data_IF_000039592124
#
_entry.id   IF_000039592124
#
_cell.length_a   1.000
_cell.length_b   1.000
_cell.length_c   1.000
_cell.angle_alpha   90.00
_cell.angle_beta   90.00
_cell.angle_gamma   90.00
#
_symmetry.space_group_name_H-M   'P 1'
#
loop_
_entity.id
_entity.type
_entity.pdbx_description
1 polymer ?
#
# COMPACT_ATOMS: atom_id res chain seq x y z
N UNK A 1 -46.97 30.75 -23.62
CA UNK A 1 -45.45 30.24 -23.59
C UNK A 1 -44.88 30.39 -22.35
N UNK A 2 -44.74 29.61 -21.20
CA UNK A 2 -44.17 30.11 -19.79
C UNK A 2 -42.91 30.75 -20.22
N UNK A 3 -42.74 32.26 -19.95
CA UNK A 3 -41.29 32.95 -20.30
C UNK A 3 -40.08 32.16 -19.44
N UNK A 4 -39.06 32.02 -20.14
CA UNK A 4 -37.62 31.50 -19.18
C UNK A 4 -37.13 32.03 -18.79
N UNK A 5 -36.97 31.46 -17.39
CA UNK A 5 -36.14 32.44 -16.30
C UNK A 5 -35.08 32.29 -16.51
N UNK A 6 -34.58 33.98 -16.59
CA UNK A 6 -33.07 34.04 -17.01
C UNK A 6 -32.51 34.10 -15.74
N UNK A 7 -31.09 32.90 -15.67
CA UNK A 7 -31.10 33.01 -14.17
C UNK A 7 -29.39 33.56 -14.35
N UNK A 8 -29.17 34.35 -14.84
CA UNK A 8 -27.68 35.35 -15.15
C UNK A 8 -27.75 35.85 -13.83
N UNK A 9 -26.22 35.67 -13.07
CA UNK A 9 -25.25 35.83 -12.36
C UNK A 9 -25.85 35.20 -10.63
N UNK A 10 -27.18 34.41 -11.19
CA UNK A 10 -27.76 34.16 -9.35
C UNK A 10 -26.51 32.25 -9.61
N UNK A 11 -26.17 32.28 -8.31
CA UNK A 11 -25.09 31.55 -7.42
C UNK A 11 -26.16 30.30 -6.80
N UNK A 12 -25.58 28.90 -7.50
CA UNK A 12 -25.84 27.82 -7.35
C UNK A 12 -24.59 27.15 -6.09
N UNK A 13 -24.94 26.95 -5.27
CA UNK A 13 -23.49 26.28 -4.46
C UNK A 13 -22.34 26.70 -4.96
N UNK A 14 -21.51 26.06 -5.52
CA UNK A 14 -20.27 27.16 -5.77
C UNK A 14 -19.85 27.33 -7.78
N UNK A 15 -21.33 27.35 -8.15
CA UNK A 15 -21.58 27.87 -9.32
C UNK A 15 -22.23 28.85 -9.55
N UNK A 16 -22.13 29.78 -10.32
CA UNK A 16 -22.59 31.27 -10.58
C UNK A 16 -22.96 31.07 -12.04
N UNK A 17 -23.96 31.04 -12.31
CA UNK A 17 -24.35 31.32 -14.01
C UNK A 17 -24.06 32.34 -14.90
N UNK A 18 -23.44 32.47 -15.73
CA UNK A 18 -23.11 33.37 -16.84
C UNK A 18 -23.80 33.72 -17.79
N UNK A 19 -23.97 33.09 -18.75
CA UNK A 19 -24.75 33.09 -19.51
C UNK A 19 -25.86 32.02 -20.08
N UNK A 20 -27.03 32.38 -20.80
CA UNK A 20 -27.80 31.06 -21.59
C UNK A 20 -26.75 30.72 -23.19
N UNK A 21 -26.46 29.47 -23.10
CA UNK A 21 -25.40 28.93 -24.36
C UNK A 21 -26.57 28.38 -25.70
N UNK A 22 -27.45 27.72 -25.12
CA UNK A 22 -28.74 27.01 -25.60
C UNK A 22 -29.80 26.37 -25.22
N UNK A 23 -29.99 25.45 -25.36
CA UNK A 23 -31.35 24.79 -25.29
C UNK A 23 -30.98 23.08 -25.68
N UNK A 24 -31.22 21.99 -24.40
CA UNK A 24 -30.59 20.99 -24.79
C UNK A 24 -32.15 20.41 -25.22
N UNK A 25 -31.17 18.59 -25.69
CA UNK A 25 -32.38 17.97 -26.19
C UNK A 25 -33.85 17.64 -25.64
N UNK A 26 -33.76 18.25 -24.50
CA UNK A 26 -35.28 18.08 -22.95
C UNK A 26 -35.59 19.61 -22.78
N UNK A 27 -35.69 20.22 -24.21
CA UNK A 27 -35.58 21.71 -24.03
C UNK A 27 -35.80 22.82 -22.93
N UNK A 28 -34.66 22.10 -21.69
CA UNK A 28 -34.05 22.84 -20.77
C UNK A 28 -33.38 23.66 -21.43
N UNK A 29 -33.19 24.97 -21.18
CA UNK A 29 -32.16 26.37 -21.56
C UNK A 29 -30.81 25.81 -20.52
N UNK A 30 -29.51 25.82 -21.55
CA UNK A 30 -28.56 25.42 -21.08
C UNK A 30 -27.99 26.53 -21.06
N UNK A 31 -26.68 26.59 -19.88
CA UNK A 31 -26.52 27.66 -19.36
C UNK A 31 -24.63 27.42 -18.83
N UNK A 32 -24.11 28.29 -19.22
CA UNK A 32 -22.77 28.49 -18.95
C UNK A 32 -22.20 29.18 -17.58
N UNK A 33 -21.42 28.26 -16.64
CA UNK A 33 -21.33 28.67 -15.26
C UNK A 33 -20.08 28.45 -14.68
N UNK A 34 -19.41 29.55 -14.01
CA UNK A 34 -18.20 29.77 -13.38
C UNK A 34 -18.58 29.29 -12.09
N UNK A 35 -17.62 28.32 -11.45
CA UNK A 35 -17.36 27.82 -10.61
C UNK A 35 -16.24 28.73 -9.65
N UNK A 36 -16.50 28.73 -8.08
CA UNK A 36 -15.79 29.05 -7.18
C UNK A 36 -14.11 28.39 -7.48
N UNK A 37 -13.89 27.69 -8.05
CA UNK A 37 -12.70 27.03 -8.03
C UNK A 37 -12.16 27.66 -9.77
N UNK A 38 -12.70 28.31 -10.23
CA UNK A 38 -12.23 28.96 -11.98
C UNK A 38 -12.62 28.02 -12.57
N UNK A 39 -12.74 27.15 -12.89
CA UNK A 39 -13.08 26.23 -13.89
C UNK A 39 -14.46 26.62 -14.48
N UNK A 40 -14.92 27.07 -15.50
CA UNK A 40 -16.37 26.93 -16.34
C UNK A 40 -16.85 25.24 -16.93
N UNK A 41 -17.99 25.63 -16.47
CA UNK A 41 -19.17 24.27 -16.62
C UNK A 41 -20.34 24.52 -17.43
N UNK A 42 -20.76 23.81 -18.06
CA UNK A 42 -22.31 23.92 -18.69
C UNK A 42 -23.33 22.99 -17.90
N UNK A 43 -24.19 23.40 -17.35
CA UNK A 43 -25.38 22.94 -16.88
C UNK A 43 -26.92 23.26 -17.39
N UNK A 44 -28.04 22.53 -17.23
CA UNK A 44 -28.94 22.84 -17.52
C UNK A 44 -29.49 23.45 -16.42
N UNK A 45 -30.96 24.12 -16.66
CA UNK A 45 -31.70 25.27 -15.84
C UNK A 45 -32.43 23.85 -14.87
N UNK A 46 -32.50 22.53 -15.22
CA UNK A 46 -32.97 21.29 -14.02
C UNK A 46 -31.98 21.08 -13.44
N UNK A 47 -31.30 21.12 -13.76
CA UNK A 47 -30.11 20.65 -12.95
C UNK A 47 -29.53 21.61 -12.01
N UNK A 48 -29.52 23.05 -12.30
CA UNK A 48 -29.31 24.07 -11.37
C UNK A 48 -30.23 24.49 -10.68
N UNK A 49 -31.54 23.83 -10.93
CA UNK A 49 -32.57 24.01 -9.80
C UNK A 49 -32.79 22.84 -9.09
N UNK A 50 -32.23 21.64 -9.22
CA UNK A 50 -32.37 20.64 -8.06
C UNK A 50 -31.44 20.79 -6.95
N UNK A 51 -32.68 20.27 -5.46
CA UNK A 51 -31.69 20.21 -5.09
C UNK A 51 -30.00 19.47 -4.59
N UNK A 52 -29.14 19.59 -5.46
CA UNK A 52 -28.24 18.52 -5.50
C UNK A 52 -27.06 19.84 -5.12
N UNK A 53 -25.80 19.08 -5.09
CA UNK A 53 -24.10 19.76 -4.82
C UNK A 53 -23.95 20.41 -6.10
N UNK A 54 -23.70 21.92 -6.37
CA UNK A 54 -23.32 22.29 -7.80
C UNK A 54 -21.55 22.56 -7.71
N UNK A 55 -21.07 22.12 -8.54
CA UNK A 55 -19.59 22.49 -8.47
C UNK A 55 -18.81 21.99 -9.91
N UNK A 56 -17.93 22.37 -10.39
CA UNK A 56 -17.11 21.71 -11.48
C UNK A 56 -16.59 20.31 -11.09
N UNK A 57 -16.64 19.74 -9.73
CA UNK A 57 -16.19 18.35 -9.59
C UNK A 57 -15.10 18.65 -8.79
N UNK A 58 -14.64 19.91 -8.70
CA UNK A 58 -13.35 19.82 -7.80
C UNK A 58 -13.06 19.65 -6.69
N UNK A 59 -14.61 19.48 -6.06
CA UNK A 59 -14.86 18.99 -4.53
C UNK A 59 -14.10 17.43 -4.31
N UNK A 60 -14.84 16.81 -5.62
CA UNK A 60 -14.27 15.27 -6.08
C UNK A 60 -12.82 15.26 -5.63
N UNK A 61 -12.16 16.07 -7.05
CA UNK A 61 -10.68 15.78 -6.90
C UNK A 61 -9.87 16.15 -5.87
N UNK A 62 -9.98 17.13 -4.54
CA UNK A 62 -9.72 17.28 -3.49
C UNK A 62 -9.83 16.58 -2.35
N UNK A 63 -11.22 15.80 -2.45
CA UNK A 63 -11.60 14.80 -2.00
C UNK A 63 -10.33 13.65 -2.53
N UNK A 64 -10.66 13.30 -3.76
CA UNK A 64 -9.64 12.04 -4.33
C UNK A 64 -8.18 12.10 -4.04
N UNK A 65 -7.63 13.43 -3.96
CA UNK A 65 -6.03 14.14 -3.73
C UNK A 65 -5.99 13.90 -2.56
N UNK A 66 -6.59 13.83 -1.46
CA UNK A 66 -6.76 13.54 0.11
C UNK A 66 -6.73 11.97 0.49
N UNK A 67 -7.51 11.42 -0.26
CA UNK A 67 -7.47 9.70 -0.28
C UNK A 67 -6.49 8.98 -0.80
N UNK A 68 -6.05 9.45 -2.15
CA UNK A 68 -4.64 8.78 -2.87
C UNK A 68 -3.27 8.43 -1.63
N UNK A 69 -3.49 9.23 -0.75
CA UNK A 69 -2.03 9.11 0.49
C UNK A 69 -2.38 8.38 1.50
N UNK A 70 -3.57 7.72 1.46
CA UNK A 70 -4.36 7.65 2.41
C UNK A 70 -5.04 5.99 2.47
N UNK A 71 -5.37 5.81 0.95
CA UNK A 71 -6.11 4.46 0.25
C UNK A 71 -4.98 3.44 -0.37
N UNK A 72 -3.74 3.32 0.55
CA UNK A 72 -3.28 1.86 0.13
C UNK A 72 -3.48 0.64 0.47
N UNK A 73 -4.70 0.68 0.31
CA UNK A 73 -5.89 -0.70 0.76
C UNK A 73 -5.38 -2.15 0.97
N UNK A 74 -3.93 -2.30 0.32
CA UNK A 74 -3.45 -3.86 -0.06
C UNK A 74 -1.62 -3.41 0.59
N UNK A 75 -1.56 -2.09 1.26
CA UNK A 75 -0.08 -1.67 1.23
C UNK A 75 1.29 -3.21 1.13
N UNK A 76 1.58 -3.72 -0.10
CA UNK A 76 1.76 -5.26 -0.18
C UNK A 76 1.26 -6.24 0.38
N UNK A 77 0.17 -6.25 1.09
CA UNK A 77 -0.40 -7.63 1.47
C UNK A 77 -1.04 -8.37 0.77
N UNK A 78 -0.26 -9.67 0.30
CA UNK A 78 -0.73 -10.40 -0.66
C UNK A 78 0.72 -10.66 -1.54
N UNK A 79 1.72 -9.92 -1.52
CA UNK A 79 2.54 -10.19 -2.13
C UNK A 79 3.35 -11.13 -1.56
N UNK A 80 5.10 -11.75 -2.40
CA UNK A 80 5.79 -12.64 -1.88
C UNK A 80 7.06 -12.40 -0.64
N UNK A 81 7.16 -10.99 -0.88
CA UNK A 81 7.73 -10.16 0.04
C UNK A 81 6.85 -9.56 1.01
N UNK A 82 5.95 -9.40 1.78
CA UNK A 82 5.02 -9.39 2.51
C UNK A 82 4.66 -11.05 3.28
N UNK A 83 4.74 -12.15 2.74
CA UNK A 83 4.67 -13.56 3.19
C UNK A 83 6.33 -14.12 3.70
N UNK A 84 7.41 -13.22 3.06
CA UNK A 84 8.16 -13.29 3.95
C UNK A 84 8.66 -12.33 4.98
N UNK A 85 7.92 -11.36 4.94
CA UNK A 85 8.14 -10.57 6.50
C UNK A 85 7.35 -11.41 7.55
N UNK A 86 6.52 -11.88 7.26
CA UNK A 86 5.15 -12.77 7.88
C UNK A 86 5.93 -13.76 8.23
N UNK A 87 6.97 -14.94 7.54
CA UNK A 87 7.37 -15.39 8.01
C UNK A 87 8.37 -15.64 8.78
N UNK A 88 9.41 -14.01 8.56
CA UNK A 88 10.48 -14.23 9.74
C UNK A 88 9.77 -13.67 10.90
N UNK A 89 8.61 -12.53 11.18
CA UNK A 89 7.81 -12.40 12.40
C UNK A 89 7.51 -13.37 13.30
N UNK A 90 6.99 -15.16 12.18
CA UNK A 90 6.56 -16.48 12.85
C UNK A 90 7.74 -17.07 13.07
N UNK A 91 8.61 -16.88 12.66
CA UNK A 91 10.18 -17.50 13.65
C UNK A 91 10.21 -16.72 14.33
N UNK A 92 10.57 -15.67 15.01
CA UNK A 92 11.05 -15.20 16.27
C UNK A 92 9.65 -14.93 17.53
N UNK A 93 8.74 -15.15 16.74
CA UNK A 93 7.27 -14.89 18.04
C UNK A 93 6.08 -15.23 17.83
N UNK A 94 6.09 -16.60 16.69
CA UNK A 94 5.39 -17.25 17.11
C UNK A 94 5.62 -18.83 17.65
N UNK A 95 5.23 -18.46 19.21
CA UNK A 95 5.61 -19.71 20.27
C UNK A 95 5.45 -21.29 19.80
N UNK A 96 4.40 -21.65 19.32
CA UNK A 96 3.50 -22.46 18.36
C UNK A 96 4.31 -23.17 17.00
N UNK A 97 4.87 -22.22 16.39
CA UNK A 97 5.55 -22.71 15.23
C UNK A 97 6.66 -23.72 15.72
N UNK A 98 6.71 -24.92 15.38
CA UNK A 98 7.89 -25.90 15.19
C UNK A 98 9.36 -24.89 14.85
N UNK A 99 9.54 -24.07 14.26
CA UNK A 99 10.74 -23.17 13.96
C UNK A 99 11.30 -22.25 15.27
N UNK A 100 10.12 -22.27 16.24
CA UNK A 100 10.52 -21.13 17.25
C UNK A 100 11.47 -21.23 17.93
N UNK A 101 11.69 -22.64 18.44
CA UNK A 101 12.72 -22.75 19.25
C UNK A 101 14.23 -22.97 18.72
N UNK A 102 14.34 -22.70 17.51
CA UNK A 102 15.22 -22.38 16.66
C UNK A 102 15.72 -20.90 16.33
N UNK A 103 14.56 -19.98 16.57
CA UNK A 103 14.85 -18.81 16.39
C UNK A 103 14.65 -18.24 17.66
N UNK A 104 12.99 -18.16 17.81
CA UNK A 104 12.90 -16.75 18.72
C UNK A 104 13.01 -17.41 20.42
N UNK A 105 12.64 -19.33 20.13
CA UNK A 105 13.46 -19.70 21.40
C UNK A 105 15.14 -19.44 22.12
N UNK A 106 15.91 -18.81 20.95
CA UNK A 106 17.11 -18.83 21.24
C UNK A 106 17.54 -16.99 21.45
N UNK A 107 16.15 -16.20 21.54
CA UNK A 107 16.53 -14.62 21.70
C UNK A 107 16.73 -14.03 20.21
N UNK A 108 16.73 -14.87 18.77
CA UNK A 108 16.62 -14.20 17.75
C UNK A 108 15.23 -13.22 17.67
N UNK A 109 15.31 -11.82 17.28
CA UNK A 109 14.39 -11.10 16.76
C UNK A 109 14.60 -10.43 15.78
N UNK A 110 13.33 -9.71 15.39
CA UNK A 110 13.32 -8.59 14.42
C UNK A 110 13.37 -7.53 15.11
N UNK A 111 14.25 -6.83 13.86
CA UNK A 111 14.86 -5.54 14.80
C UNK A 111 12.98 -4.27 14.70
N UNK A 112 13.49 -3.18 16.21
CA UNK A 112 12.51 -2.72 16.41
C UNK A 112 11.89 -1.64 14.74
N UNK A 113 13.05 -1.35 13.72
CA UNK A 113 12.28 -0.39 12.77
C UNK A 113 11.48 -1.30 11.78
N UNK A 114 11.69 -2.62 11.74
CA UNK A 114 10.84 -3.13 10.65
C UNK A 114 9.77 -3.99 11.14
N UNK A 115 9.55 -3.89 12.55
CA UNK A 115 8.41 -4.27 13.42
C UNK A 115 7.43 -3.38 13.24
N UNK A 116 8.14 -1.70 14.07
CA UNK A 116 7.29 -0.94 14.00
C UNK A 116 6.55 -0.30 12.41
N UNK A 117 7.40 -0.63 11.48
CA UNK A 117 6.80 -0.20 10.22
C UNK A 117 7.59 -1.23 9.39
N UNK A 118 6.53 -2.04 9.02
CA UNK A 118 6.98 -3.02 7.69
C UNK A 118 7.39 -2.40 6.21
N UNK A 119 7.17 -1.35 6.13
CA UNK A 119 7.45 -1.06 5.19
C UNK A 119 9.11 -0.32 5.13
N UNK A 120 9.43 -0.27 5.94
CA UNK A 120 10.84 0.03 6.29
C UNK A 120 11.42 -1.35 5.73
N UNK A 121 11.10 -2.69 5.89
CA UNK A 121 11.36 -3.95 5.56
C UNK A 121 11.18 -3.80 4.03
N UNK A 122 9.95 -3.41 3.75
CA UNK A 122 10.22 -3.17 2.22
C UNK A 122 11.07 -2.77 1.27
N UNK A 123 11.09 -1.29 1.66
CA UNK A 123 12.19 -0.59 1.32
C UNK A 123 13.55 -1.28 1.51
N UNK A 124 13.89 -1.56 2.28
CA UNK A 124 15.16 -2.15 2.66
C UNK A 124 15.05 -2.93 1.34
N UNK A 125 14.63 -4.13 1.03
CA UNK A 125 14.35 -5.27 0.79
C UNK A 125 14.64 -4.88 -1.18
N UNK A 126 13.81 -3.87 -1.34
CA UNK A 126 14.07 -3.55 -3.08
C UNK A 126 15.30 -2.82 -3.07
N UNK A 127 15.79 -2.18 -2.25
CA UNK A 127 17.05 -1.32 -2.35
C UNK A 127 18.31 -2.28 -2.00
N UNK A 128 18.55 -3.26 -1.62
CA UNK A 128 18.78 -4.12 -1.24
C UNK A 128 19.43 -5.46 -2.28
N UNK A 129 18.78 -5.58 -3.18
CA UNK A 129 18.22 -6.55 -4.21
C UNK A 129 17.36 -7.58 -4.51
N UNK A 130 16.26 -7.44 -3.39
CA UNK A 130 15.53 -8.22 -3.79
C UNK A 130 15.31 -8.62 -4.87
N UNK A 131 15.00 -9.83 -5.21
CA UNK A 131 14.07 -10.85 -6.60
C UNK A 131 13.00 -11.79 -6.15
N UNK A 132 12.52 -12.63 -7.34
CA UNK A 132 11.24 -13.00 -6.70
C UNK A 132 11.50 -14.70 -6.45
N UNK A 133 13.17 -14.65 -6.80
CA UNK A 133 14.17 -15.70 -6.70
C UNK A 133 14.60 -16.23 -5.02
N UNK A 134 14.74 -15.30 -4.46
CA UNK A 134 16.03 -15.00 -3.62
C UNK A 134 15.11 -14.91 -2.30
N UNK A 135 16.18 -15.63 -1.44
CA UNK A 135 15.26 -15.63 -0.16
C UNK A 135 16.67 -14.89 1.39
N UNK A 136 15.85 -14.57 1.89
CA UNK A 136 16.02 -13.56 3.32
C UNK A 136 17.25 -14.94 3.64
N UNK A 137 18.47 -14.44 4.32
CA UNK A 137 19.59 -15.06 5.14
C UNK A 137 19.75 -14.04 6.41
N UNK A 138 20.21 -14.53 7.42
CA UNK A 138 20.88 -13.90 8.60
C UNK A 138 22.50 -14.18 8.31
N UNK A 139 23.29 -13.35 8.13
CA UNK A 139 24.76 -13.10 7.88
C UNK A 139 25.45 -14.04 9.42
N UNK A 140 25.57 -13.64 10.26
CA UNK A 140 25.54 -14.18 11.66
C UNK A 140 24.10 -15.36 11.83
N UNK A 141 24.05 -16.48 11.77
CA UNK A 141 23.04 -17.37 12.32
C UNK A 141 22.67 -17.17 13.85
N UNK A 142 23.23 -16.25 14.80
CA UNK A 142 22.80 -16.21 15.95
C UNK A 142 22.00 -14.74 16.00
N UNK A 143 22.28 -13.84 15.36
CA UNK A 143 22.02 -12.34 14.91
C UNK A 143 20.70 -12.09 15.08
N UNK A 144 20.36 -10.96 15.07
CA UNK A 144 18.77 -10.60 14.84
C UNK A 144 18.41 -10.49 13.50
N UNK A 145 17.36 -10.54 12.83
CA UNK A 145 16.69 -9.90 11.72
C UNK A 145 17.05 -8.26 11.13
N UNK A 146 17.79 -7.73 10.99
CA UNK A 146 18.08 -5.95 10.85
C UNK A 146 18.40 -6.11 10.00
N UNK A 147 18.64 -4.87 8.93
CA UNK A 147 19.48 -4.45 7.77
C UNK A 147 20.81 -4.99 7.92
N UNK A 148 21.62 -4.82 8.84
CA UNK A 148 22.98 -4.72 9.02
C UNK A 148 23.22 -6.51 9.08
N UNK A 149 22.50 -7.42 9.37
CA UNK A 149 22.94 -9.15 9.71
C UNK A 149 21.76 -9.90 8.23
N UNK A 150 21.26 -9.25 7.66
CA UNK A 150 20.58 -9.98 6.37
C UNK A 150 20.66 -9.71 5.36
N UNK A 151 20.81 -10.44 4.16
CA UNK A 151 21.09 -10.46 2.87
C UNK A 151 20.43 -11.28 1.97
N UNK A 152 19.80 -11.16 0.95
CA UNK A 152 19.27 -12.04 -0.28
C UNK A 152 20.26 -12.97 -0.94
N UNK A 153 20.00 -14.16 -0.90
CA UNK A 153 20.72 -15.33 -1.56
C UNK A 153 19.83 -16.15 -2.38
N UNK A 154 20.24 -16.89 -3.23
CA UNK A 154 19.71 -18.14 -3.86
C UNK A 154 19.36 -19.36 -3.26
N UNK A 155 17.87 -20.02 -3.50
CA UNK A 155 17.75 -20.99 -3.13
C UNK A 155 19.09 -21.86 -2.63
N UNK A 156 20.03 -21.92 -4.21
CA UNK A 156 20.96 -22.92 -4.50
C UNK A 156 22.50 -23.00 -2.96
N UNK A 157 22.57 -21.35 -2.72
CA UNK A 157 23.17 -20.82 -1.66
C UNK A 157 22.59 -21.30 -0.46
N UNK A 158 21.62 -20.97 -0.15
CA UNK A 158 20.93 -21.78 1.17
C UNK A 158 21.15 -22.84 1.36
N UNK A 159 21.34 -23.91 0.53
CA UNK A 159 20.98 -25.07 0.67
C UNK A 159 22.72 -25.82 0.75
N UNK A 160 23.58 -25.14 -0.07
CA UNK A 160 24.94 -24.96 0.47
C UNK A 160 25.37 -25.11 2.28
N UNK A 161 24.89 -24.12 2.85
CA UNK A 161 25.22 -23.09 3.59
C UNK A 161 24.26 -24.47 4.58
N UNK A 162 23.37 -24.88 4.81
CA UNK A 162 22.79 -26.10 5.22
C UNK A 162 23.38 -27.71 5.24
N UNK A 163 24.03 -27.84 4.08
CA UNK A 163 24.42 -28.97 3.90
C UNK A 163 26.22 -28.83 4.94
N UNK A 164 26.41 -27.84 4.62
CA UNK A 164 28.20 -27.46 5.59
C UNK A 164 27.55 -27.67 6.94
N UNK A 165 26.64 -26.97 7.29
CA UNK A 165 26.48 -26.94 8.62
C UNK A 165 26.45 -28.51 9.28
N UNK A 166 25.66 -29.17 8.62
CA UNK A 166 25.35 -30.99 8.45
C UNK A 166 26.47 -31.53 8.82
N UNK A 167 27.65 -31.03 7.97
CA UNK A 167 29.17 -31.74 7.68
C UNK A 167 29.86 -31.79 8.98
N UNK A 168 29.52 -30.29 9.91
CA UNK A 168 30.39 -30.00 10.81
C UNK A 168 29.73 -30.56 12.42
N UNK A 169 28.74 -31.48 11.94
CA UNK A 169 28.52 -31.98 12.92
C UNK A 169 29.40 -33.42 13.90
N UNK A 170 29.82 -33.16 14.78
CA UNK A 170 30.45 -34.23 15.35
C UNK A 170 30.07 -35.57 15.40
N UNK A 171 30.32 -36.62 14.46
CA UNK A 171 29.72 -38.26 14.11
C UNK A 171 29.85 -38.21 15.82
N UNK A 172 28.50 -39.06 16.58
CA UNK A 172 28.75 -39.81 17.80
C UNK A 172 29.84 -40.44 17.62
N UNK A 173 29.96 -40.39 19.13
CA UNK A 173 31.33 -41.44 19.66
C UNK A 173 30.90 -42.72 19.41
N UNK A 174 31.75 -44.10 19.21
CA UNK A 174 30.96 -45.30 18.80
C UNK A 174 30.41 -46.28 19.98
N UNK A 175 29.65 -46.24 20.12
CA UNK A 175 29.37 -46.97 21.04
C UNK A 175 29.96 -47.97 21.37
N UNK A 176 30.65 -47.88 23.05
CA UNK A 176 31.53 -48.90 23.37
C UNK A 176 30.65 -50.06 23.61
N UNK A 177 30.60 -51.41 22.64
CA UNK A 177 30.56 -52.52 23.14
C UNK A 177 31.09 -53.27 24.65
N UNK A 178 30.21 -52.90 25.12
CA UNK A 178 30.23 -54.16 26.63
C UNK A 178 30.82 -55.24 26.98
#
# INVERSE_FOLDING_TARGET
MGKVKDLTGMKFDMLKAIKQVGISKNRYAKWECECDCGNHVYRTTDVLKRKTRHSCGCLNQQTLSKMSESNITHGMTGTRLYRIYKGMCGRCYYTKSDHYNAYGGRGIKVCDEWLKNKQNFFEWALKNGYSEDLTIERIDVNGDYCPENCTWITMSEQYKNKQSNCNKMPLPEPYKEE
#
